data_IF_857133864070
#
_entry.id   IF_857133864070
#
_cell.length_a   1.000
_cell.length_b   1.000
_cell.length_c   1.000
_cell.angle_alpha   90.00
_cell.angle_beta   90.00
_cell.angle_gamma   90.00
#
_symmetry.space_group_name_H-M   'P 1'
#
loop_
_entity.id
_entity.type
_entity.pdbx_description
1 polymer ?
#
# COMPACT_ATOMS: atom_id res chain seq x y z
N UNK A 1 4.87 9.89 -20.24
CA UNK A 1 5.12 9.17 -20.77
C UNK A 1 4.44 7.67 -20.60
N UNK A 2 4.40 7.02 -21.82
CA UNK A 2 4.34 5.50 -21.36
C UNK A 2 5.37 4.81 -20.08
N UNK A 3 6.52 4.72 -20.48
CA UNK A 3 7.03 4.75 -19.65
C UNK A 3 7.09 5.13 -17.82
N UNK A 4 7.13 6.05 -17.77
CA UNK A 4 6.96 6.40 -16.40
C UNK A 4 4.95 5.99 -15.79
N UNK A 5 4.65 5.65 -16.20
CA UNK A 5 3.13 4.94 -16.36
C UNK A 5 3.45 3.77 -15.54
N UNK A 6 4.03 2.58 -16.72
CA UNK A 6 4.56 1.32 -16.40
C UNK A 6 5.84 1.69 -15.22
N UNK A 7 6.22 2.63 -14.93
CA UNK A 7 7.59 2.00 -13.77
C UNK A 7 6.45 2.24 -12.56
N UNK A 8 5.80 3.14 -12.48
CA UNK A 8 4.59 3.70 -11.46
C UNK A 8 4.15 2.23 -11.14
N UNK A 9 3.42 1.62 -12.19
CA UNK A 9 2.47 0.44 -11.88
C UNK A 9 3.04 -0.69 -11.36
N UNK A 10 4.38 -0.78 -11.95
CA UNK A 10 5.53 -2.19 -11.56
C UNK A 10 5.94 -1.65 -10.50
N UNK A 11 6.12 -0.51 -9.69
CA UNK A 11 7.05 -0.38 -8.31
C UNK A 11 5.77 -0.80 -7.57
N UNK A 12 4.68 0.06 -7.71
CA UNK A 12 3.67 0.11 -6.64
C UNK A 12 3.11 -1.72 -6.73
N UNK A 13 3.13 -2.10 -7.45
CA UNK A 13 2.41 -3.51 -7.69
C UNK A 13 3.33 -4.54 -6.97
N UNK A 14 4.93 -4.13 -7.03
CA UNK A 14 5.38 -5.22 -6.20
C UNK A 14 5.18 -4.74 -4.70
N UNK A 15 5.76 -2.99 -4.54
CA UNK A 15 5.27 -2.77 -2.89
C UNK A 15 4.09 -3.54 -2.44
N UNK A 16 3.02 -3.40 -3.16
CA UNK A 16 1.89 -4.00 -2.36
C UNK A 16 1.62 -5.73 -2.37
N UNK A 17 2.38 -6.39 -3.22
CA UNK A 17 2.64 -7.61 -3.16
C UNK A 17 3.53 -7.97 -2.13
N UNK A 18 4.59 -7.52 -2.01
CA UNK A 18 5.70 -7.77 -0.85
C UNK A 18 5.36 -7.52 0.73
N UNK A 19 4.13 -6.35 0.23
CA UNK A 19 3.70 -5.95 1.65
C UNK A 19 2.61 -7.26 2.35
N UNK A 20 1.88 -8.03 1.39
CA UNK A 20 1.17 -9.42 1.48
C UNK A 20 2.00 -10.35 1.75
N UNK A 21 2.95 -10.33 1.16
CA UNK A 21 4.38 -11.48 1.57
C UNK A 21 4.64 -11.42 3.52
N UNK A 22 4.82 -9.87 3.38
CA UNK A 22 5.50 -9.30 4.80
C UNK A 22 3.72 -9.93 6.07
N UNK A 23 3.08 -9.80 5.10
CA UNK A 23 1.87 -9.86 6.34
C UNK A 23 2.09 -11.53 7.02
N UNK A 24 2.19 -12.05 6.09
CA UNK A 24 2.55 -13.80 6.22
C UNK A 24 2.98 -14.29 7.38
N UNK A 25 5.16 -13.29 6.81
CA UNK A 25 5.85 -13.76 7.76
C UNK A 25 5.55 -12.75 9.20
N UNK A 26 5.20 -11.73 9.38
CA UNK A 26 4.59 -11.18 11.11
C UNK A 26 3.68 -12.07 11.21
N UNK A 27 2.53 -12.53 11.09
CA UNK A 27 1.90 -13.91 11.27
C UNK A 27 2.79 -14.81 12.11
N UNK A 28 3.58 -15.70 11.24
CA UNK A 28 3.70 -16.97 11.69
C UNK A 28 4.87 -16.37 12.57
N UNK A 29 5.50 -15.44 12.71
CA UNK A 29 6.41 -14.96 13.94
C UNK A 29 5.06 -14.45 15.42
N UNK A 30 4.05 -13.89 15.05
CA UNK A 30 3.05 -13.73 15.83
C UNK A 30 2.58 -15.09 16.61
N UNK A 31 1.84 -15.94 15.68
CA UNK A 31 1.04 -17.12 15.88
C UNK A 31 2.08 -17.72 17.39
N UNK A 32 3.30 -18.02 16.79
CA UNK A 32 4.17 -18.63 17.88
C UNK A 32 4.23 -18.02 19.43
N UNK A 33 3.44 -16.75 19.50
CA UNK A 33 3.33 -16.06 20.83
C UNK A 33 1.69 -15.38 20.74
N UNK A 34 0.92 -16.73 20.05
CA UNK A 34 -0.79 -16.40 20.51
C UNK A 34 -1.54 -14.96 19.71
N UNK A 35 -1.01 -15.33 18.44
CA UNK A 35 -1.90 -14.04 17.90
C UNK A 35 -3.70 -13.85 17.77
N UNK A 36 -3.73 -12.81 18.35
CA UNK A 36 -5.22 -12.12 17.98
C UNK A 36 -5.30 -11.12 16.95
N UNK A 37 -6.54 -11.58 16.51
CA UNK A 37 -7.11 -10.73 15.17
C UNK A 37 -6.91 -9.28 15.68
N UNK A 38 -6.95 -8.90 17.57
CA UNK A 38 -7.00 -7.41 17.68
C UNK A 38 -5.77 -6.87 17.26
N UNK A 39 -4.10 -7.86 17.28
CA UNK A 39 -3.19 -6.98 16.79
C UNK A 39 -3.05 -6.34 15.27
N UNK A 40 -3.47 -7.30 14.42
CA UNK A 40 -4.39 -6.62 13.03
C UNK A 40 -4.77 -5.59 13.06
N UNK A 41 -5.98 -5.85 13.57
CA UNK A 41 -6.89 -4.74 13.69
C UNK A 41 -6.42 -3.15 14.49
N UNK A 42 -5.53 -3.26 15.18
CA UNK A 42 -4.40 -2.23 15.68
C UNK A 42 -3.84 -1.90 15.07
N UNK A 43 -3.02 -2.61 13.82
CA UNK A 43 -1.60 -2.55 13.15
C UNK A 43 -2.51 -1.51 12.06
N UNK A 44 -3.74 -2.34 11.68
CA UNK A 44 -3.75 -1.78 10.39
C UNK A 44 -5.02 -0.25 10.71
N UNK A 45 -5.67 -0.33 11.76
CA UNK A 45 -6.01 1.02 11.99
C UNK A 45 -4.99 2.42 12.12
N UNK A 46 -3.89 1.62 12.64
CA UNK A 46 -2.55 2.82 12.87
C UNK A 46 -2.36 3.44 11.56
N UNK A 47 -1.93 1.97 10.76
CA UNK A 47 -1.62 2.73 9.37
C UNK A 47 -2.92 3.57 8.56
N UNK A 48 -4.11 2.95 8.45
CA UNK A 48 -4.84 3.75 8.06
C UNK A 48 -5.23 5.01 8.75
N UNK A 49 -4.79 5.31 10.08
CA UNK A 49 -5.39 6.58 10.89
C UNK A 49 -4.11 7.68 10.44
N UNK A 50 -2.93 6.78 9.75
CA UNK A 50 -2.03 7.90 9.53
C UNK A 50 -2.08 8.34 7.73
N UNK A 51 -2.86 7.49 7.43
CA UNK A 51 -2.99 7.43 5.54
C UNK A 51 -4.43 8.57 5.58
N UNK A 52 -5.41 9.01 6.96
CA UNK A 52 -6.31 10.05 7.03
C UNK A 52 -5.61 11.63 7.54
N UNK A 53 -4.28 11.31 8.22
CA UNK A 53 -3.60 12.57 8.73
C UNK A 53 -3.40 13.05 7.16
N UNK A 54 -2.80 12.55 6.18
CA UNK A 54 -2.09 12.31 4.80
C UNK A 54 -2.91 13.34 3.83
N UNK A 55 -4.59 12.71 4.26
CA UNK A 55 -5.77 13.26 2.99
C UNK A 55 -6.23 14.39 4.04
N UNK A 56 -5.68 15.00 5.62
CA UNK A 56 -5.77 16.08 5.61
C UNK A 56 -5.15 17.38 5.82
N UNK A 57 -3.69 16.85 5.61
CA UNK A 57 -2.38 17.85 5.18
C UNK A 57 -2.70 17.91 4.38
N UNK A 58 -2.54 17.14 3.51
CA UNK A 58 -2.92 17.72 1.46
C UNK A 58 -3.96 18.39 1.48
N UNK A 59 -5.44 17.95 2.15
CA UNK A 59 -6.58 18.90 1.66
C UNK A 59 -5.96 20.75 2.27
N UNK A 60 -5.48 21.02 3.33
CA UNK A 60 -4.59 22.23 3.66
C UNK A 60 -4.07 23.00 2.61
N UNK A 61 -3.23 21.73 2.37
CA UNK A 61 -1.90 22.62 1.01
C UNK A 61 -2.36 22.56 -0.68
N UNK A 62 -3.05 21.41 -0.74
CA UNK A 62 -3.50 21.08 -2.13
C UNK A 62 -4.79 21.24 -2.78
N UNK A 63 -5.75 21.23 -1.63
CA UNK A 63 -6.95 21.86 -2.20
C UNK A 63 -7.25 20.77 -3.11
N UNK A 64 -8.19 20.57 -4.10
CA UNK A 64 -9.01 19.99 -4.92
C UNK A 64 -8.45 18.47 -5.71
N UNK A 65 -6.86 18.16 -5.51
CA UNK A 65 -6.36 16.97 -5.58
C UNK A 65 -5.82 16.17 -4.28
N UNK A 66 -6.15 16.71 -3.30
CA UNK A 66 -5.97 15.69 -1.97
C UNK A 66 -6.11 14.71 -1.76
N UNK A 67 -5.26 14.03 -0.83
CA UNK A 67 -5.35 12.44 -1.05
C UNK A 67 -6.91 11.86 -0.09
N UNK A 68 -7.56 11.59 -1.19
CA UNK A 68 -8.90 10.71 -0.58
C UNK A 68 -8.70 9.07 -0.44
N UNK A 69 -7.79 8.44 -1.08
CA UNK A 69 -7.93 7.45 -1.19
C UNK A 69 -6.58 6.53 -1.42
N UNK A 70 -5.52 6.73 -0.61
CA UNK A 70 -4.04 6.67 -1.26
C UNK A 70 -3.58 5.53 -0.46
N UNK A 71 -2.17 4.90 -0.73
CA UNK A 71 -1.73 3.61 -0.64
C UNK A 71 -1.15 3.41 0.58
N UNK A 72 -1.96 4.47 1.53
CA UNK A 72 -1.87 3.59 3.49
C UNK A 72 -3.20 3.79 4.09
N UNK A 73 -4.42 4.56 3.23
CA UNK A 73 -5.59 3.72 3.58
C UNK A 73 -5.52 2.32 2.73
N UNK A 74 -5.01 1.46 1.95
CA UNK A 74 -5.41 0.68 1.32
C UNK A 74 -4.78 -0.41 2.01
N UNK A 75 -3.45 0.00 2.60
CA UNK A 75 -2.61 -0.90 3.20
C UNK A 75 -3.14 -1.27 4.82
N UNK A 76 -3.65 -0.20 5.36
CA UNK A 76 -4.56 0.12 6.62
C UNK A 76 -5.49 -1.13 6.33
N UNK A 77 -6.53 -0.93 5.48
CA UNK A 77 -7.37 -1.92 5.37
C UNK A 77 -7.02 -3.34 4.76
N UNK A 78 -6.36 -3.19 4.03
CA UNK A 78 -6.03 -4.43 3.43
C UNK A 78 -5.34 -5.50 4.74
N UNK A 79 -4.25 -4.81 5.41
CA UNK A 79 -4.09 -5.77 6.82
C UNK A 79 -5.35 -6.19 7.43
N UNK A 80 -6.75 -5.45 7.67
CA UNK A 80 -7.63 -6.00 8.42
C UNK A 80 -8.56 -6.80 7.59
N UNK A 81 -8.65 -6.49 6.16
CA UNK A 81 -9.28 -7.44 5.19
C UNK A 81 -8.53 -9.15 4.90
N UNK A 82 -7.51 -9.00 4.79
CA UNK A 82 -6.97 -10.17 4.60
C UNK A 82 -6.58 -11.42 5.67
N UNK A 83 -6.81 -10.70 7.29
CA UNK A 83 -6.68 -11.05 8.07
C UNK A 83 -7.18 -12.78 8.42
N UNK A 84 -8.82 -12.93 7.38
CA UNK A 84 -9.86 -14.16 7.48
C UNK A 84 -8.61 -15.13 6.42
N UNK A 85 -8.25 -14.37 5.55
CA UNK A 85 -7.62 -14.99 3.89
C UNK A 85 -6.27 -15.36 4.61
N UNK A 86 -5.11 -15.14 5.14
CA UNK A 86 -3.91 -15.18 5.21
C UNK A 86 -3.85 -16.45 5.85
N UNK A 87 -4.34 -17.45 6.47
CA UNK A 87 -4.21 -18.96 6.52
C UNK A 87 -4.89 -19.87 5.50
N UNK A 88 -5.53 -19.22 4.78
CA UNK A 88 -5.85 -20.52 3.17
C UNK A 88 -5.12 -19.62 2.04
N UNK A 89 -3.70 -20.08 1.97
CA UNK A 89 -3.42 -19.56 0.51
C UNK A 89 -4.03 -20.33 -0.67
N UNK A 90 -5.35 -20.69 -0.79
CA UNK A 90 -6.26 -21.00 -2.16
C UNK A 90 -6.90 -20.02 -2.09
N UNK A 91 -7.36 -19.70 -0.90
CA UNK A 91 -8.63 -18.94 -0.41
C UNK A 91 -8.43 -17.45 -0.88
N UNK A 92 -6.93 -17.30 -0.65
CA UNK A 92 -6.09 -16.01 -0.76
C UNK A 92 -6.05 -15.92 -2.67
N UNK A 93 -5.50 -17.03 -2.67
CA UNK A 93 -5.28 -16.50 -4.84
C UNK A 93 -6.57 -16.37 -5.13
N UNK A 94 -7.77 -17.06 -4.80
CA UNK A 94 -8.96 -17.34 -5.54
C UNK A 94 -9.63 -15.80 -5.45
N UNK A 95 -9.49 -15.53 -3.96
CA UNK A 95 -10.33 -13.78 -3.95
C UNK A 95 -9.31 -13.01 -4.71
N UNK A 96 -7.97 -13.01 -4.41
CA UNK A 96 -6.96 -12.20 -5.10
C UNK A 96 -7.33 -11.90 -6.58
N UNK A 97 -7.52 -12.77 -7.13
CA UNK A 97 -7.81 -13.47 -8.62
C UNK A 97 -9.22 -12.40 -9.00
N UNK A 98 -10.00 -12.87 -8.15
CA UNK A 98 -11.34 -12.23 -8.39
C UNK A 98 -11.76 -10.61 -8.23
N UNK A 99 -10.77 -10.11 -7.09
CA UNK A 99 -10.54 -8.82 -6.96
C UNK A 99 -10.21 -7.83 -8.18
N UNK A 100 -8.63 -8.68 -8.61
CA UNK A 100 -7.88 -7.96 -10.19
C UNK A 100 -9.14 -8.17 -11.04
N UNK A 101 -9.46 -8.94 -11.23
CA UNK A 101 -10.69 -9.24 -12.69
C UNK A 101 -11.65 -8.24 -11.99
N UNK A 102 -12.21 -8.12 -11.36
CA UNK A 102 -13.67 -7.08 -10.84
C UNK A 102 -12.98 -5.38 -11.08
N UNK A 103 -11.60 -4.68 -10.29
CA UNK A 103 -10.96 -4.02 -10.68
C UNK A 103 -10.87 -3.69 -11.74
N UNK A 104 -10.26 -4.64 -13.01
CA UNK A 104 -9.52 -4.58 -14.40
C UNK A 104 -11.03 -4.03 -14.98
N UNK A 105 -12.03 -4.67 -15.07
CA UNK A 105 -13.79 -4.55 -15.29
C UNK A 105 -14.48 -3.54 -15.04
N UNK A 106 -14.53 -2.64 -13.79
CA UNK A 106 -14.64 -1.58 -13.51
C UNK A 106 -13.54 -0.12 -13.57
N UNK A 107 -12.19 -0.64 -14.41
CA UNK A 107 -11.81 0.70 -14.60
C UNK A 107 -12.21 0.89 -16.18
N UNK A 108 -12.93 -0.20 -17.08
CA UNK A 108 -13.91 0.30 -18.27
C UNK A 108 -14.58 1.18 -18.26
N UNK A 109 -15.54 0.83 -16.54
CA UNK A 109 -16.53 1.83 -16.62
C UNK A 109 -16.16 3.56 -15.73
N UNK A 110 -17.32 4.20 -16.24
CA UNK A 110 -17.17 5.56 -15.18
C UNK A 110 -18.53 5.82 -14.71
N UNK A 111 -18.28 6.44 -13.35
CA UNK A 111 -19.92 6.26 -13.00
C UNK A 111 -20.16 8.04 -12.33
N UNK A 112 -21.42 7.86 -12.03
CA UNK A 112 -21.65 9.45 -11.79
C UNK A 112 -21.87 10.14 -10.09
N UNK A 113 -21.37 9.37 -9.41
CA UNK A 113 -21.23 9.26 -8.11
C UNK A 113 -19.85 8.93 -7.58
N UNK A 114 -19.45 9.74 -6.35
CA UNK A 114 -17.99 9.83 -5.72
C UNK A 114 -17.79 9.04 -4.59
N UNK A 115 -18.69 8.78 -4.10
CA UNK A 115 -19.02 8.58 -2.66
C UNK A 115 -18.28 6.78 -2.72
N UNK A 116 -17.93 5.90 -3.93
CA UNK A 116 -17.37 4.82 -3.87
C UNK A 116 -15.94 5.06 -4.65
N UNK A 117 -15.12 5.64 -4.46
CA UNK A 117 -13.99 6.12 -5.18
C UNK A 117 -12.93 5.25 -4.12
N UNK A 118 -12.79 5.24 -3.04
CA UNK A 118 -12.68 4.13 -2.55
C UNK A 118 -12.23 2.70 -3.03
N UNK A 119 -13.48 2.03 -3.88
CA UNK A 119 -13.72 0.92 -3.82
C UNK A 119 -13.38 0.82 -5.26
N UNK A 120 -12.88 1.71 -5.69
CA UNK A 120 -12.65 2.00 -7.49
C UNK A 120 -13.04 1.98 -8.45
N UNK A 121 -14.49 2.66 -8.29
CA UNK A 121 -15.81 3.68 -8.94
C UNK A 121 -15.29 4.13 -9.17
N UNK A 122 -14.65 4.82 -9.90
CA UNK A 122 -13.98 6.33 -10.57
C UNK A 122 -14.86 7.18 -11.43
N UNK A 123 -15.41 8.25 -10.70
CA UNK A 123 -16.28 9.34 -11.54
C UNK A 123 -15.35 10.08 -12.79
N UNK A 124 -15.55 10.65 -13.59
CA UNK A 124 -15.44 11.29 -14.37
C UNK A 124 -14.77 12.60 -14.12
N UNK A 125 -13.59 13.13 -14.64
CA UNK A 125 -12.78 13.86 -13.92
C UNK A 125 -12.00 13.83 -12.94
N UNK A 126 -12.68 12.65 -12.10
CA UNK A 126 -11.25 12.43 -10.56
C UNK A 126 -9.68 12.21 -10.83
N UNK A 127 -9.38 12.91 -9.87
CA UNK A 127 -7.85 13.21 -9.89
C UNK A 127 -7.47 13.30 -8.33
N UNK A 128 -6.32 12.66 -7.77
CA UNK A 128 -5.62 12.80 -6.66
C UNK A 128 -4.16 12.43 -7.03
N UNK A 129 -3.36 13.33 -6.09
CA UNK A 129 -1.65 12.99 -6.09
C UNK A 129 -1.31 11.20 -5.98
N UNK A 130 -2.30 11.13 -4.82
CA UNK A 130 -2.12 9.50 -4.55
C UNK A 130 -3.42 8.62 -4.67
N UNK A 131 -3.82 8.06 -5.82
CA UNK A 131 -5.55 6.88 -5.77
C UNK A 131 -4.99 5.98 -5.81
N UNK A 132 -5.28 4.76 -4.73
CA UNK A 132 -4.76 3.40 -4.38
C UNK A 132 -6.20 2.76 -4.09
N UNK A 133 -7.16 2.62 -5.24
CA UNK A 133 -8.69 2.04 -4.69
C UNK A 133 -8.32 0.96 -3.80
N UNK A 134 -9.51 0.08 -3.46
CA UNK A 134 -9.42 -1.26 -3.00
C UNK A 134 -9.13 -2.28 -4.08
N UNK A 135 -10.06 -2.10 -4.98
CA UNK A 135 -10.14 -2.95 -6.36
C UNK A 135 -8.88 -2.32 -7.51
N UNK A 136 -8.26 -2.54 -8.38
CA UNK A 136 -7.66 -3.74 -8.05
C UNK A 136 -6.67 -4.43 -6.79
N UNK A 137 -5.98 -3.27 -6.02
CA UNK A 137 -5.09 -3.44 -5.17
C UNK A 137 -5.26 -4.58 -3.76
N UNK A 138 -6.17 -4.62 -3.29
CA UNK A 138 -6.43 -5.74 -2.56
C UNK A 138 -5.90 -7.07 -3.05
N UNK A 139 -6.55 -7.36 -4.29
CA UNK A 139 -6.20 -8.31 -4.62
C UNK A 139 -4.22 -8.42 -5.40
N UNK A 140 -3.80 -7.90 -5.57
CA UNK A 140 -2.39 -7.65 -5.21
C UNK A 140 -1.67 -7.97 -3.85
N UNK A 141 -2.38 -7.63 -2.97
CA UNK A 141 -2.07 -7.90 -1.62
C UNK A 141 -2.22 -9.71 -1.39
N UNK A 142 -3.34 -10.22 -1.75
CA UNK A 142 -4.14 -11.39 -1.27
C UNK A 142 -3.16 -12.01 -2.49
N UNK A 143 -2.58 -12.08 -3.62
CA UNK A 143 -1.44 -12.97 -4.35
C UNK A 143 -0.45 -12.69 -3.37
N UNK A 144 0.08 -11.46 -2.89
CA UNK A 144 1.27 -11.61 -2.34
C UNK A 144 1.00 -12.41 -0.66
N UNK A 145 0.09 -12.27 -0.30
CA UNK A 145 -0.48 -13.60 0.87
C UNK A 145 -0.23 -14.87 0.25
N UNK A 146 -0.93 -15.58 -0.52
CA UNK A 146 -0.48 -17.01 -1.36
C UNK A 146 1.25 -16.62 -1.75
N UNK A 147 1.97 -16.07 -2.18
CA UNK A 147 3.37 -16.38 -2.14
C UNK A 147 3.94 -16.35 -0.94
N UNK A 148 3.31 -15.76 0.20
CA UNK A 148 3.80 -15.78 1.38
C UNK A 148 3.65 -16.97 2.11
N UNK A 149 2.59 -17.74 1.85
CA UNK A 149 2.66 -18.88 2.49
C UNK A 149 3.25 -19.98 1.97
N UNK A 150 3.24 -20.08 0.23
CA UNK A 150 4.07 -20.65 -0.37
C UNK A 150 5.81 -20.80 -0.06
N UNK A 151 6.17 -19.71 -0.46
CA UNK A 151 7.32 -19.35 0.49
C UNK A 151 8.36 -19.32 1.83
N UNK A 152 7.00 -19.83 3.12
CA UNK A 152 7.25 -19.50 3.74
C UNK A 152 7.18 -21.18 4.06
N UNK A 153 6.52 -22.21 3.91
CA UNK A 153 6.43 -23.40 3.54
C UNK A 153 7.46 -24.14 3.01
N UNK A 154 7.84 -23.44 1.80
CA UNK A 154 9.27 -24.45 0.94
C UNK A 154 10.74 -23.97 1.67
N UNK A 155 10.49 -22.38 1.95
CA UNK A 155 11.89 -21.70 2.31
C UNK A 155 12.32 -21.32 3.44
N UNK A 156 11.13 -21.69 4.40
CA UNK A 156 11.14 -20.35 5.98
C UNK A 156 12.36 -20.57 6.22
N UNK A 157 13.50 -21.67 6.92
CA UNK A 157 14.14 -21.90 7.48
C UNK A 157 15.39 -21.56 7.03
N UNK A 158 15.22 -21.26 5.04
CA UNK A 158 16.46 -20.99 4.00
C UNK A 158 16.74 -19.17 4.49
N UNK A 159 15.62 -18.65 4.67
CA UNK A 159 15.16 -17.20 4.42
C UNK A 159 15.96 -16.45 5.85
N UNK A 160 15.56 -17.00 6.83
CA UNK A 160 16.01 -16.88 8.28
C UNK A 160 17.45 -16.79 8.37
N UNK A 161 18.31 -17.64 7.55
CA UNK A 161 19.88 -18.19 7.26
C UNK A 161 20.38 -17.28 6.72
N UNK A 162 19.78 -17.15 5.21
CA UNK A 162 20.08 -15.66 4.38
C UNK A 162 20.44 -14.81 5.14
N UNK A 163 19.20 -14.50 5.49
CA UNK A 163 18.97 -12.77 5.87
C UNK A 163 20.19 -12.34 7.02
N UNK A 164 20.04 -13.57 8.09
CA UNK A 164 21.44 -13.28 9.49
C UNK A 164 22.79 -13.15 8.80
N UNK A 165 23.32 -14.08 7.84
CA UNK A 165 24.73 -13.86 7.23
C UNK A 165 25.30 -12.80 6.02
N UNK A 166 24.16 -12.76 5.21
CA UNK A 166 24.39 -11.50 4.01
C UNK A 166 24.31 -9.76 4.13
N UNK A 167 25.23 -9.17 4.23
CA UNK A 167 25.50 -7.98 4.69
C UNK A 167 24.41 -7.02 3.70
N UNK A 168 24.26 -7.88 2.18
CA UNK A 168 23.64 -7.25 1.36
C UNK A 168 22.32 -7.22 1.90
N UNK A 169 21.88 -8.75 2.18
CA UNK A 169 19.96 -8.57 2.58
C UNK A 169 19.61 -8.41 3.98
N UNK A 170 20.85 -8.05 4.98
CA UNK A 170 20.49 -7.02 6.13
C UNK A 170 20.75 -5.23 5.66
N UNK A 171 20.96 -4.94 4.52
CA UNK A 171 21.21 -3.51 3.98
C UNK A 171 19.74 -3.25 3.28
N UNK A 172 19.42 -4.33 2.53
CA UNK A 172 17.89 -4.86 2.02
C UNK A 172 16.45 -4.37 3.18
N UNK A 173 17.01 -5.50 4.19
CA UNK A 173 16.44 -5.47 5.40
C UNK A 173 15.96 -4.38 5.95
N UNK A 174 17.04 -3.27 6.47
CA UNK A 174 16.69 -2.09 6.80
C UNK A 174 15.42 -1.09 6.22
N UNK A 175 15.98 -0.96 5.06
CA UNK A 175 15.48 -0.36 4.24
C UNK A 175 13.76 -0.63 4.11
N UNK A 176 13.68 -1.54 4.03
CA UNK A 176 12.07 -2.62 4.28
C UNK A 176 11.37 -2.34 5.34
N UNK A 177 12.50 -2.31 6.87
CA UNK A 177 11.99 -2.08 7.76
C UNK A 177 11.32 -0.48 8.23
N UNK A 178 12.24 0.64 7.95
CA UNK A 178 12.20 2.06 7.55
C UNK A 178 11.18 2.76 6.37
N UNK A 179 10.85 1.26 5.44
CA UNK A 179 9.52 1.82 3.96
C UNK A 179 8.80 2.67 4.52
N UNK A 180 8.09 3.02 5.31
CA UNK A 180 7.08 3.85 6.10
C UNK A 180 7.05 5.26 6.29
N UNK A 181 8.49 5.46 7.43
CA UNK A 181 8.84 6.52 7.30
C UNK A 181 9.92 7.04 6.17
N UNK A 182 9.94 6.15 4.88
CA UNK A 182 10.93 6.62 3.49
C UNK A 182 9.59 7.24 2.63
N UNK A 183 8.70 6.29 2.67
CA UNK A 183 7.01 6.81 2.19
C UNK A 183 6.64 8.02 2.59
N UNK A 184 6.56 8.21 3.75
CA UNK A 184 5.96 9.80 4.76
C UNK A 184 7.23 11.30 4.22
N UNK A 185 8.22 10.60 4.14
CA UNK A 185 8.95 11.60 4.18
C UNK A 185 10.00 12.35 2.47
N UNK A 186 9.60 11.10 1.44
CA UNK A 186 10.44 11.73 0.35
C UNK A 186 9.43 12.21 -0.76
N UNK A 187 8.22 12.84 -0.25
CA UNK A 187 7.52 14.03 -1.15
C UNK A 187 7.62 14.97 -0.63
N UNK A 188 8.01 15.36 0.92
CA UNK A 188 8.51 16.45 1.62
C UNK A 188 9.49 17.28 0.80
N UNK A 189 10.72 16.02 1.64
CA UNK A 189 11.89 15.84 0.75
C UNK A 189 12.74 16.53 -0.23
N UNK A 190 11.92 15.97 -1.59
CA UNK A 190 11.52 16.23 -2.82
C UNK A 190 11.44 17.72 -3.05
N UNK A 191 10.15 18.30 -2.70
CA UNK A 191 9.55 18.99 -2.74
C UNK A 191 10.21 20.38 -2.06
N UNK A 192 11.41 20.48 -0.88
CA UNK A 192 12.09 20.75 -0.32
C UNK A 192 12.98 21.50 -1.09
N UNK A 193 13.99 20.24 -1.79
CA UNK A 193 15.13 20.11 -2.18
C UNK A 193 15.20 21.08 -3.75
N UNK A 194 13.66 20.89 -4.46
CA UNK A 194 13.60 21.61 -5.74
C UNK A 194 13.16 22.86 -5.37
N UNK A 195 12.06 23.20 -4.44
CA UNK A 195 12.15 24.58 -3.79
C UNK A 195 13.27 25.14 -3.42
N UNK A 196 14.36 24.58 -2.67
CA UNK A 196 16.19 25.22 -2.32
C UNK A 196 16.86 25.43 -4.01
N UNK A 197 16.73 24.28 -4.63
CA UNK A 197 16.88 24.77 -6.03
C UNK A 197 16.17 25.74 -7.07
N UNK A 198 15.20 26.42 -6.37
CA UNK A 198 14.47 27.75 -7.07
C UNK A 198 13.86 27.09 -7.88
N UNK A 199 13.50 25.60 -8.64
CA UNK A 199 12.74 25.19 -9.58
C UNK A 199 11.77 25.38 -9.33
N UNK A 200 11.07 25.33 -7.83
CA UNK A 200 9.25 25.25 -7.85
C UNK A 200 9.26 25.66 -6.04
N UNK A 201 7.92 26.67 -6.38
CA UNK A 201 7.62 27.96 -5.12
C UNK A 201 6.91 27.24 -4.41
N UNK A 202 6.75 27.27 -2.92
CA UNK A 202 6.63 26.41 -1.68
C UNK A 202 5.26 26.43 -1.85
N UNK A 203 4.18 25.46 -2.28
CA UNK A 203 3.06 25.53 -1.86
C UNK A 203 2.23 26.14 -1.11
N UNK A 204 1.57 27.04 -1.06
CA UNK A 204 1.06 28.08 0.41
C UNK A 204 -0.24 27.37 0.42
N UNK A 205 -0.53 27.11 1.89
CA UNK A 205 -1.70 26.82 1.73
C UNK A 205 -2.74 27.66 1.45
N UNK A 206 -3.96 26.90 0.80
CA UNK A 206 -5.29 27.12 -0.46
C UNK A 206 -6.06 28.07 0.18
N UNK A 207 -6.23 27.89 1.80
CA UNK A 207 -6.97 28.55 2.90
C UNK A 207 -6.74 30.12 2.95
N UNK A 208 -5.17 30.72 2.47
CA UNK A 208 -4.93 31.91 2.66
C UNK A 208 -5.11 32.93 1.89
N UNK A 209 -6.25 32.16 0.68
CA UNK A 209 -6.92 32.74 -0.60
C UNK A 209 -8.37 32.71 -0.60
#
# INVERSE_FOLDING_TARGET
GPFWFWFALTTASLFLLLSGVSLVLSRSRSEKRGASFLKYLKRGLLIFSLGMLITFVTWLFIGSDFVLFGVLHLIGLSVILSYPLVKNKNASLVAGFLLILAGVVLQGMRFGFSWLVWLGLKPVGYHSVDYFPLLPWLGVVLVGVFLGNVLLKNYGRTFASVAGQNRAARFLSFFGRHSLVIYLLHQPVIILAFSAAGLIKFPVPSILF
#
